data_IF_473684430475
#
_entry.id   IF_473684430475
#
_cell.length_a   1.000
_cell.length_b   1.000
_cell.length_c   1.000
_cell.angle_alpha   90.00
_cell.angle_beta   90.00
_cell.angle_gamma   90.00
#
_symmetry.space_group_name_H-M   'P 1'
#
loop_
_entity.id
_entity.type
_entity.pdbx_description
1 polymer ?
#
# COMPACT_ATOMS: atom_id res chain seq x y z
N UNK A 1 -41.41 29.71 38.56
CA UNK A 1 -39.56 30.19 37.83
C UNK A 1 -39.22 28.86 37.55
N UNK A 2 -39.31 27.61 36.84
CA UNK A 2 -38.46 26.64 36.48
C UNK A 2 -37.09 26.51 36.25
N UNK A 3 -36.25 26.54 37.15
CA UNK A 3 -35.13 26.48 36.14
C UNK A 3 -34.54 25.35 35.46
N UNK A 4 -34.22 25.27 34.24
CA UNK A 4 -33.58 24.15 33.48
C UNK A 4 -32.45 23.40 34.19
N UNK A 5 -32.26 22.33 35.02
CA UNK A 5 -31.01 21.71 35.22
C UNK A 5 -30.03 21.22 34.29
N UNK A 6 -28.81 21.93 34.06
CA UNK A 6 -27.92 21.37 33.55
C UNK A 6 -26.58 20.41 34.49
N UNK A 7 -26.95 19.25 33.81
CA UNK A 7 -26.53 18.17 34.55
C UNK A 7 -24.95 18.11 33.54
N UNK A 8 -24.05 17.97 34.59
CA UNK A 8 -22.40 18.36 33.89
C UNK A 8 -22.01 17.29 32.85
N UNK A 9 -22.20 16.42 32.69
CA UNK A 9 -21.99 14.96 31.82
C UNK A 9 -22.07 14.91 29.92
N UNK A 10 -22.76 15.69 29.03
CA UNK A 10 -23.11 15.52 27.53
C UNK A 10 -21.91 16.31 27.09
N UNK A 11 -20.88 16.15 27.36
CA UNK A 11 -19.88 16.84 26.72
C UNK A 11 -18.24 15.63 26.18
N UNK A 12 -18.49 14.40 26.45
CA UNK A 12 -17.50 13.72 27.00
C UNK A 12 -17.13 12.59 25.22
N UNK A 13 -18.18 12.88 24.42
CA UNK A 13 -17.76 11.26 23.52
C UNK A 13 -18.95 11.27 21.97
N UNK A 14 -18.35 12.37 21.25
CA UNK A 14 -19.56 12.75 20.22
C UNK A 14 -18.83 13.72 19.17
N UNK A 15 -17.93 13.73 19.27
CA UNK A 15 -16.45 14.25 18.28
C UNK A 15 -15.31 13.59 17.65
N UNK A 16 -14.95 12.58 17.36
CA UNK A 16 -13.80 11.88 16.84
C UNK A 16 -13.74 12.86 15.70
N UNK A 17 -13.43 13.78 15.74
CA UNK A 17 -12.80 14.66 14.27
C UNK A 17 -12.95 14.10 13.22
N UNK A 18 -13.97 14.57 12.75
CA UNK A 18 -14.05 14.11 11.39
C UNK A 18 -12.65 14.54 10.03
N UNK A 19 -12.09 15.45 10.91
CA UNK A 19 -10.84 16.02 10.39
C UNK A 19 -9.36 15.56 10.91
N UNK A 20 -8.97 14.67 12.17
CA UNK A 20 -7.90 14.05 12.64
C UNK A 20 -7.52 13.45 12.14
N UNK A 21 -5.93 13.01 11.09
CA UNK A 21 -5.85 11.82 10.43
C UNK A 21 -5.28 10.45 11.17
N UNK A 22 -6.36 9.77 11.35
CA UNK A 22 -5.73 8.30 12.04
C UNK A 22 -4.73 8.63 12.32
N UNK A 23 -3.69 7.74 13.43
CA UNK A 23 -2.39 7.56 13.80
C UNK A 23 -1.48 6.31 12.59
N UNK A 24 -2.58 6.05 11.97
CA UNK A 24 -1.84 5.62 10.89
C UNK A 24 -1.76 6.64 9.78
N UNK A 25 -2.49 7.20 9.53
CA UNK A 25 -2.29 8.08 8.23
C UNK A 25 -1.18 9.34 8.48
N UNK A 26 -0.89 9.69 10.00
CA UNK A 26 0.46 10.67 10.06
C UNK A 26 1.43 9.59 10.42
N UNK A 27 1.58 8.14 10.49
CA UNK A 27 2.86 8.01 10.50
C UNK A 27 3.25 7.18 9.01
N UNK A 28 2.01 7.26 8.14
CA UNK A 28 2.30 7.56 7.06
C UNK A 28 2.75 9.07 5.88
N UNK A 29 2.46 9.71 6.92
CA UNK A 29 2.71 11.42 6.46
C UNK A 29 4.36 11.31 6.80
N UNK A 30 4.82 10.98 8.15
CA UNK A 30 6.00 10.86 8.59
C UNK A 30 6.90 10.19 8.13
N UNK A 31 6.75 9.13 7.53
CA UNK A 31 7.56 7.97 6.77
C UNK A 31 7.84 9.00 4.88
N UNK A 32 7.10 9.44 4.55
CA UNK A 32 6.56 10.18 3.40
C UNK A 32 7.75 11.43 3.14
N UNK A 33 7.30 11.55 4.92
CA UNK A 33 8.45 13.43 5.17
C UNK A 33 9.77 12.93 5.08
N UNK A 34 10.08 11.50 5.88
CA UNK A 34 11.74 11.38 6.01
C UNK A 34 12.09 10.97 4.54
N UNK A 35 11.03 9.83 3.90
CA UNK A 35 11.41 9.42 2.08
C UNK A 35 11.98 10.94 1.25
N UNK A 36 11.70 11.90 1.82
CA UNK A 36 11.65 12.83 0.48
C UNK A 36 12.70 14.11 1.14
N UNK A 37 13.24 14.00 2.69
CA UNK A 37 14.38 14.47 3.56
C UNK A 37 15.55 13.74 3.58
N UNK A 38 15.87 12.51 3.35
CA UNK A 38 17.02 11.53 2.97
C UNK A 38 17.22 10.60 1.87
N UNK A 39 16.19 10.78 0.91
CA UNK A 39 16.63 10.04 -0.54
C UNK A 39 16.99 8.86 -0.24
N UNK A 40 18.11 8.67 -0.99
CA UNK A 40 18.87 7.41 -1.29
C UNK A 40 19.19 7.24 0.13
N UNK A 41 19.45 8.27 1.09
CA UNK A 41 19.63 7.61 2.49
C UNK A 41 18.71 6.99 3.16
N UNK A 42 17.59 6.98 2.83
CA UNK A 42 16.50 6.29 3.24
C UNK A 42 16.70 4.58 2.89
N UNK A 43 17.45 4.24 2.03
CA UNK A 43 17.12 3.33 1.32
C UNK A 43 17.58 1.68 2.50
N UNK A 44 18.47 2.32 3.34
CA UNK A 44 18.98 1.63 4.44
C UNK A 44 17.96 1.20 5.25
N UNK A 45 16.65 2.04 5.68
CA UNK A 45 15.76 1.71 6.07
C UNK A 45 14.79 1.19 5.73
N UNK A 46 14.37 0.93 4.24
CA UNK A 46 13.71 0.06 3.29
C UNK A 46 13.17 -1.14 3.77
N UNK A 47 14.48 -1.74 3.99
CA UNK A 47 14.16 -3.26 4.60
C UNK A 47 13.07 -3.18 5.76
N UNK A 48 13.10 -2.45 6.56
CA UNK A 48 12.97 -2.22 8.23
C UNK A 48 11.50 -1.89 7.89
N UNK A 49 11.08 -0.74 7.10
CA UNK A 49 10.01 -0.90 7.28
C UNK A 49 9.05 -1.31 6.09
N UNK A 50 9.45 -1.67 5.20
CA UNK A 50 9.25 -2.59 4.18
C UNK A 50 7.32 -3.70 4.54
N UNK A 51 7.68 -4.42 5.59
CA UNK A 51 6.93 -5.69 5.75
C UNK A 51 5.68 -4.97 6.65
N UNK A 52 5.87 -3.48 7.46
CA UNK A 52 4.57 -2.79 7.85
C UNK A 52 4.00 -2.14 6.83
N UNK A 53 4.22 -2.25 5.94
CA UNK A 53 4.01 -0.97 4.72
C UNK A 53 2.91 -2.52 3.62
N UNK A 54 3.66 -3.26 3.26
CA UNK A 54 2.56 -4.95 2.92
C UNK A 54 1.79 -5.36 3.60
N UNK A 55 1.54 -5.00 4.90
CA UNK A 55 0.74 -5.40 5.99
C UNK A 55 -0.38 -4.41 6.31
N UNK A 56 -0.24 -2.98 5.76
CA UNK A 56 -1.13 -1.90 5.82
C UNK A 56 -1.78 -2.00 4.57
N UNK A 57 -1.01 -2.87 2.92
CA UNK A 57 -1.80 -2.76 1.92
C UNK A 57 -3.36 -3.50 2.08
N UNK A 58 -3.29 -4.31 3.33
CA UNK A 58 -4.73 -4.84 3.83
C UNK A 58 -5.15 -4.37 5.08
N UNK A 59 -5.47 -3.19 5.14
CA UNK A 59 -6.29 -1.73 6.22
C UNK A 59 -7.27 -2.28 5.75
N UNK A 60 -7.98 -1.71 6.92
CA UNK A 60 -9.44 -1.71 6.71
C UNK A 60 -10.30 -0.76 6.06
N UNK A 61 -9.41 0.67 5.77
CA UNK A 61 -9.90 1.69 5.58
C UNK A 61 -9.13 2.27 4.33
N UNK A 62 -9.59 1.97 3.06
CA UNK A 62 -9.70 2.59 1.67
C UNK A 62 -8.70 3.60 1.84
N UNK A 63 -8.49 4.96 2.35
CA UNK A 63 -7.86 5.68 2.67
C UNK A 63 -6.30 5.78 2.83
N UNK A 64 -6.14 4.44 3.46
CA UNK A 64 -4.91 4.24 4.52
C UNK A 64 -4.34 3.20 3.36
N UNK A 65 -4.74 2.09 2.63
CA UNK A 65 -4.43 1.70 1.29
C UNK A 65 -3.72 2.80 0.12
N UNK A 66 -4.40 3.39 0.17
CA UNK A 66 -4.03 4.33 -0.87
C UNK A 66 -3.23 5.16 -0.81
N UNK A 67 -2.65 5.79 0.46
CA UNK A 67 -1.84 6.40 1.22
C UNK A 67 -0.39 5.77 1.29
N UNK A 68 -0.95 4.72 1.74
CA UNK A 68 0.47 3.47 1.92
C UNK A 68 1.09 3.28 0.66
N UNK A 69 0.21 3.19 -0.74
CA UNK A 69 0.60 2.46 -2.03
C UNK A 69 1.05 3.78 -2.51
N UNK A 70 0.76 4.60 -2.51
CA UNK A 70 0.96 6.40 -2.90
C UNK A 70 2.90 6.39 -2.48
N UNK A 71 2.95 6.24 -0.98
CA UNK A 71 4.09 6.01 -0.05
C UNK A 71 5.44 5.16 -0.49
N UNK A 72 4.62 3.55 -0.91
CA UNK A 72 5.29 2.85 -1.88
C UNK A 72 5.96 2.84 -3.29
N UNK A 73 5.43 3.80 -3.81
CA UNK A 73 5.58 4.08 -5.20
C UNK A 73 6.26 5.43 -5.24
N UNK A 74 7.01 6.41 -4.35
CA UNK A 74 7.49 7.36 -3.75
C UNK A 74 8.79 6.97 -3.43
N UNK A 75 9.06 5.96 -2.79
CA UNK A 75 9.95 5.12 -1.58
C UNK A 75 10.50 4.45 -3.00
N UNK A 76 10.22 3.94 -3.82
CA UNK A 76 10.49 3.23 -5.46
C UNK A 76 11.23 4.84 -6.52
N UNK A 77 10.78 6.06 -6.35
CA UNK A 77 11.39 6.84 -6.99
C UNK A 77 12.49 7.89 -5.90
N UNK A 78 12.57 7.91 -4.88
CA UNK A 78 13.41 8.56 -4.20
C UNK A 78 14.13 7.85 -3.08
N UNK A 79 14.15 6.79 -3.53
CA UNK A 79 14.98 6.31 -2.24
C UNK A 79 15.21 4.70 -2.60
N UNK A 80 15.00 3.78 -3.38
CA UNK A 80 14.97 3.18 -4.08
C UNK A 80 14.56 2.47 -5.07
N UNK A 81 15.48 1.28 -6.26
CA UNK A 81 15.18 1.63 -7.41
C UNK A 81 13.39 0.21 -7.37
N UNK A 82 12.84 1.08 -8.16
CA UNK A 82 11.54 -0.13 -8.71
C UNK A 82 11.66 -2.14 -7.86
N UNK A 83 12.75 -2.27 -8.73
CA UNK A 83 13.39 -3.46 -8.44
C UNK A 83 14.02 -3.89 -7.76
N UNK A 84 14.73 -2.88 -6.76
CA UNK A 84 14.73 -3.54 -5.49
C UNK A 84 14.05 -3.45 -4.19
N UNK A 85 12.91 -2.72 -4.51
CA UNK A 85 11.91 -2.53 -3.65
C UNK A 85 10.77 -4.29 -3.75
N UNK A 86 10.48 -4.80 -5.12
CA UNK A 86 9.67 -5.24 -5.83
C UNK A 86 10.95 -6.50 -5.12
N UNK A 87 12.07 -7.25 -5.01
CA UNK A 87 12.72 -8.35 -4.85
C UNK A 87 12.43 -7.99 -3.51
N UNK A 88 11.98 -7.80 -2.55
CA UNK A 88 11.59 -7.34 -1.43
C UNK A 88 9.93 -7.77 -0.89
N UNK A 89 8.59 -7.45 -2.01
CA UNK A 89 7.52 -7.45 -1.86
C UNK A 89 7.05 -9.18 -2.13
N UNK A 90 7.50 -9.58 -2.65
CA UNK A 90 7.51 -11.08 -3.49
C UNK A 90 6.85 -11.86 -2.56
N UNK A 91 7.23 -11.61 -1.14
CA UNK A 91 6.44 -12.52 0.08
C UNK A 91 4.71 -12.03 0.34
N UNK A 92 4.53 -10.71 -0.38
CA UNK A 92 3.09 -10.20 -0.21
C UNK A 92 1.91 -10.98 -0.66
N UNK A 93 2.05 -11.39 -2.07
CA UNK A 93 1.55 -12.26 -2.81
C UNK A 93 1.55 -13.78 -1.88
N UNK A 94 1.80 -14.09 -1.22
CA UNK A 94 1.53 -14.92 -0.30
C UNK A 94 1.42 -14.59 0.84
N UNK A 95 0.74 -13.42 1.62
CA UNK A 95 0.23 -12.72 2.43
C UNK A 95 -1.11 -13.52 2.74
N UNK A 96 -1.56 -13.67 4.58
CA UNK A 96 -2.99 -14.72 4.91
C UNK A 96 -3.72 -13.74 4.62
N UNK A 97 -3.70 -12.28 4.52
CA UNK A 97 -5.07 -11.35 4.45
C UNK A 97 -4.95 -10.93 3.15
N UNK A 98 -5.89 -11.51 2.58
CA UNK A 98 -6.71 -11.36 1.24
C UNK A 98 -6.65 -9.94 0.73
N UNK A 99 -6.69 -8.93 1.64
CA UNK A 99 -6.83 -7.55 1.33
C UNK A 99 -5.53 -7.02 0.74
N UNK A 100 -4.15 -7.88 1.38
CA UNK A 100 -3.09 -7.28 1.66
C UNK A 100 -2.26 -8.35 0.20
N UNK A 101 -3.15 -9.31 -0.12
CA UNK A 101 -2.48 -9.99 -1.31
C UNK A 101 -3.19 -9.29 -2.61
N UNK A 102 -4.69 -8.58 -2.56
CA UNK A 102 -4.94 -7.70 -3.74
C UNK A 102 -4.26 -6.60 -3.34
N UNK A 103 -4.14 -6.01 -2.14
CA UNK A 103 -3.38 -4.46 -2.61
C UNK A 103 -2.01 -4.77 -2.80
N UNK A 104 -0.94 -5.67 -2.78
CA UNK A 104 -0.25 -6.00 -3.90
C UNK A 104 -0.37 -6.10 -5.23
N UNK A 105 -1.58 -6.91 -5.71
CA UNK A 105 -1.42 -6.63 -7.22
C UNK A 105 -2.06 -4.90 -7.77
N UNK A 106 -2.44 -4.51 -6.51
CA UNK A 106 -2.99 -3.22 -7.78
C UNK A 106 -1.42 -2.23 -7.01
N UNK A 107 -1.05 -2.60 -6.07
CA UNK A 107 1.00 -2.32 -6.51
C UNK A 107 1.10 -2.24 -7.66
N UNK A 108 1.57 -3.17 -7.98
CA UNK A 108 2.16 -3.91 -9.11
C UNK A 108 1.48 -3.36 -10.54
N UNK A 109 0.30 -2.72 -10.56
CA UNK A 109 -0.36 -2.38 -11.79
C UNK A 109 0.01 -0.86 -11.39
N UNK A 110 0.15 -0.60 -10.28
CA UNK A 110 0.40 1.12 -10.15
C UNK A 110 1.74 1.40 -10.44
N UNK A 111 3.24 0.05 -10.37
CA UNK A 111 4.20 0.01 -10.22
C UNK A 111 4.75 0.40 -11.91
N UNK A 112 3.72 -0.32 -12.78
CA UNK A 112 3.75 -0.81 -14.26
C UNK A 112 3.48 0.40 -15.02
N UNK A 113 2.14 0.93 -14.27
CA UNK A 113 1.86 2.29 -15.03
C UNK A 113 2.88 3.26 -14.79
N UNK A 114 3.66 3.35 -14.06
CA UNK A 114 4.58 4.17 -13.74
C UNK A 114 5.80 4.04 -14.10
N UNK A 115 6.27 3.45 -13.81
CA UNK A 115 7.85 2.51 -14.51
C UNK A 115 7.71 1.83 -16.04
N UNK A 116 6.97 1.50 -16.19
CA UNK A 116 6.99 0.40 -16.97
C UNK A 116 7.54 -1.21 -16.84
N UNK A 117 7.51 -2.07 -17.87
CA UNK A 117 8.31 -3.48 -17.61
C UNK A 117 9.58 -3.68 -17.15
N UNK A 118 10.46 -2.41 -17.90
CA UNK A 118 11.73 -2.45 -18.27
C UNK A 118 12.69 -2.07 -16.89
N UNK A 119 12.16 -1.75 -15.73
CA UNK A 119 12.61 -1.61 -14.17
C UNK A 119 12.18 -3.01 -13.42
N UNK A 120 11.39 -4.20 -13.91
CA UNK A 120 11.46 -4.91 -13.51
C UNK A 120 11.44 -6.67 -14.29
N UNK A 121 12.16 -7.04 -13.16
CA UNK A 121 12.18 -8.78 -13.70
C UNK A 121 11.30 -9.71 -13.17
N UNK A 122 10.05 -9.59 -14.62
CA UNK A 122 8.95 -9.99 -14.38
C UNK A 122 9.18 -11.35 -14.41
N UNK A 123 9.84 -11.73 -15.18
CA UNK A 123 10.16 -13.85 -14.89
C UNK A 123 10.30 -14.36 -13.57
N UNK A 124 10.32 -13.19 -12.13
CA UNK A 124 10.42 -13.66 -10.98
C UNK A 124 8.81 -13.04 -10.68
N UNK A 125 7.86 -12.42 -10.64
CA UNK A 125 7.12 -11.83 -10.35
C UNK A 125 5.65 -12.51 -10.79
N UNK A 126 5.73 -12.90 -12.38
CA UNK A 126 4.75 -13.58 -13.29
C UNK A 126 4.21 -14.94 -12.22
N UNK A 127 5.20 -15.77 -12.26
CA UNK A 127 4.93 -17.29 -11.08
C UNK A 127 3.76 -17.09 -10.14
N UNK A 128 4.45 -16.01 -9.58
CA UNK A 128 3.40 -15.69 -8.04
C UNK A 128 1.89 -15.28 -8.81
N UNK A 129 1.93 -14.35 -9.60
CA UNK A 129 0.28 -13.31 -10.51
C UNK A 129 -0.15 -14.65 -10.85
N UNK A 130 0.25 -15.70 -11.59
CA UNK A 130 -0.51 -16.82 -12.05
C UNK A 130 -0.81 -18.04 -10.80
N UNK A 131 -0.31 -18.02 -9.95
CA UNK A 131 -0.73 -18.78 -8.68
C UNK A 131 -2.39 -18.06 -7.65
N UNK A 132 -2.06 -16.47 -7.89
CA UNK A 132 -3.53 -15.96 -7.43
C UNK A 132 -4.46 -15.66 -8.07
N UNK A 133 -4.38 -16.40 -9.69
CA UNK A 133 -5.73 -16.99 -10.47
C UNK A 133 -6.28 -17.81 -9.70
N UNK A 134 -5.76 -18.34 -9.09
CA UNK A 134 -6.70 -19.72 -7.93
C UNK A 134 -6.97 -19.38 -6.99
N UNK A 135 -7.21 -17.94 -6.74
CA UNK A 135 -7.01 -17.84 -5.40
C UNK A 135 -8.52 -17.99 -4.64
N UNK A 136 -8.64 -18.30 -3.66
CA UNK A 136 -10.24 -18.33 -3.05
C UNK A 136 -11.17 -16.64 -3.30
N UNK A 137 -10.38 -15.78 -2.85
CA UNK A 137 -11.06 -14.54 -2.96
C UNK A 137 -11.24 -13.46 -4.28
N UNK A 138 -12.10 -13.79 -4.84
CA UNK A 138 -12.63 -12.98 -6.21
C UNK A 138 -11.51 -11.99 -6.63
N UNK A 139 -11.94 -10.95 -5.54
CA UNK A 139 -11.14 -9.55 -5.52
C UNK A 139 -9.83 -10.18 -5.79
N UNK A 140 -8.92 -10.82 -5.49
CA UNK A 140 -7.80 -11.17 -5.43
C UNK A 140 -7.03 -11.55 -6.91
N UNK A 141 -8.25 -12.79 -7.56
CA UNK A 141 -8.51 -13.24 -8.60
C UNK A 141 -8.72 -12.16 -9.72
N UNK A 142 -9.32 -11.26 -9.49
CA UNK A 142 -9.24 -9.74 -10.74
C UNK A 142 -8.03 -9.06 -10.35
N UNK A 143 -7.65 -8.86 -9.34
CA UNK A 143 -6.56 -7.87 -9.28
C UNK A 143 -5.27 -8.46 -9.88
N UNK A 144 -5.28 -10.13 -10.03
CA UNK A 144 -4.45 -10.73 -10.21
C UNK A 144 -4.18 -10.86 -11.86
N UNK A 145 -5.68 -10.68 -12.23
CA UNK A 145 -5.84 -10.65 -14.09
C UNK A 145 -5.63 -9.33 -14.47
N UNK A 146 -5.65 -8.05 -13.48
CA UNK A 146 -5.07 -7.17 -14.36
C UNK A 146 -3.60 -6.65 -13.49
N UNK A 147 -3.03 -7.51 -13.06
CA UNK A 147 -1.69 -7.56 -13.31
C UNK A 147 -0.83 -8.34 -14.83
N UNK A 148 -1.64 -9.28 -14.77
CA UNK A 148 -1.39 -9.52 -16.68
C UNK A 148 -1.82 -9.29 -17.62
N UNK A 149 -2.82 -8.18 -17.68
CA UNK A 149 -3.28 -7.30 -18.57
C UNK A 149 -2.06 -6.49 -18.59
N UNK A 150 -1.87 -5.84 -17.50
CA UNK A 150 -0.68 -4.64 -17.57
C UNK A 150 0.68 -5.09 -17.77
N UNK A 151 1.35 -5.95 -18.00
CA UNK A 151 2.27 -6.79 -17.99
C UNK A 151 2.13 -7.07 -19.45
N UNK A 152 1.12 -7.70 -19.93
CA UNK A 152 0.96 -8.25 -21.48
C UNK A 152 1.34 -6.53 -22.10
N UNK A 153 0.41 -5.64 -22.04
CA UNK A 153 0.34 -4.43 -22.37
C UNK A 153 2.00 -3.52 -22.45
N UNK A 154 2.66 -3.74 -21.05
CA UNK A 154 3.83 -3.32 -21.32
C UNK A 154 5.50 -3.77 -21.71
N UNK A 155 4.63 -5.24 -21.92
CA UNK A 155 5.97 -6.09 -22.74
C UNK A 155 5.85 -6.08 -24.38
N UNK A 156 4.38 -5.73 -24.90
CA UNK A 156 3.89 -6.41 -25.87
C UNK A 156 4.15 -4.93 -26.84
N UNK A 157 4.76 -3.74 -26.26
CA UNK A 157 5.48 -2.45 -26.45
C UNK A 157 6.76 -2.55 -26.74
#
# INVERSE_FOLDING_TARGET
TTQPSCSPDSWKITAVREGEPTVALLGIDLLSALVTRLQDRFRNHVGTVLPSLIDRLGDSKDQVREQDQILLLKIMEQAASPQYVWDRMLGGFKHKNNRTREGVCLCLISTLNMYGAQGLTLSKIVPHICNLLGDPTSQVRDGAMGCLVEIYRHVGE
#
